data_IF_568046269717
#
_entry.id   IF_568046269717
#
_cell.length_a   1.000
_cell.length_b   1.000
_cell.length_c   1.000
_cell.angle_alpha   90.00
_cell.angle_beta   90.00
_cell.angle_gamma   90.00
#
_symmetry.space_group_name_H-M   'P 1'
#
loop_
_entity.id
_entity.type
_entity.pdbx_description
1 polymer ?
#
# COMPACT_ATOMS: atom_id res chain seq x y z
N UNK A 1 -26.91 -32.64 -35.02
CA UNK A 1 -27.29 -31.88 -33.24
C UNK A 1 -25.49 -31.56 -33.22
N UNK A 2 -25.49 -30.19 -32.93
CA UNK A 2 -23.87 -29.72 -32.57
C UNK A 2 -23.72 -31.23 -31.55
N UNK A 3 -21.87 -31.04 -31.52
CA UNK A 3 -21.38 -32.09 -30.37
C UNK A 3 -21.44 -30.97 -29.41
N UNK A 4 -21.11 -31.45 -27.95
CA UNK A 4 -20.97 -30.64 -26.67
C UNK A 4 -19.47 -30.02 -27.07
N UNK A 5 -18.70 -30.43 -27.04
CA UNK A 5 -17.15 -29.64 -27.64
C UNK A 5 -17.39 -28.60 -28.75
N UNK A 6 -18.29 -28.44 -29.35
CA UNK A 6 -18.51 -27.12 -30.56
C UNK A 6 -19.68 -26.54 -29.75
N UNK A 7 -20.38 -26.79 -28.76
CA UNK A 7 -21.23 -26.14 -27.89
C UNK A 7 -20.64 -25.03 -27.38
N UNK A 8 -19.52 -25.82 -26.51
CA UNK A 8 -18.10 -25.25 -25.74
C UNK A 8 -17.66 -23.82 -26.42
N UNK A 9 -16.82 -24.30 -27.26
CA UNK A 9 -15.99 -23.62 -28.07
C UNK A 9 -16.61 -22.42 -28.75
N UNK A 10 -17.61 -22.47 -29.23
CA UNK A 10 -18.84 -21.53 -29.36
C UNK A 10 -19.08 -20.77 -28.22
N UNK A 11 -19.11 -21.12 -26.74
CA UNK A 11 -18.94 -19.79 -25.93
C UNK A 11 -17.97 -19.30 -25.24
N UNK A 12 -17.08 -20.00 -25.52
CA UNK A 12 -15.24 -19.63 -25.78
C UNK A 12 -15.39 -18.27 -26.86
N UNK A 13 -15.46 -18.68 -27.76
CA UNK A 13 -15.65 -17.72 -28.62
C UNK A 13 -16.15 -16.01 -28.68
N UNK A 14 -17.51 -16.66 -28.26
CA UNK A 14 -18.84 -15.36 -27.74
C UNK A 14 -17.66 -14.72 -26.28
N UNK A 15 -17.54 -15.41 -25.78
CA UNK A 15 -16.89 -14.71 -24.02
C UNK A 15 -15.70 -13.93 -24.44
N UNK A 16 -15.07 -14.44 -25.25
CA UNK A 16 -13.34 -13.96 -25.42
C UNK A 16 -13.26 -12.59 -25.45
N UNK A 17 -14.38 -12.32 -26.16
CA UNK A 17 -14.16 -10.48 -26.26
C UNK A 17 -14.66 -9.62 -24.98
N UNK A 18 -15.34 -9.86 -24.10
CA UNK A 18 -16.11 -9.60 -23.09
C UNK A 18 -14.86 -9.74 -22.28
N UNK A 19 -14.43 -10.91 -21.38
CA UNK A 19 -13.35 -11.00 -21.09
C UNK A 19 -11.90 -10.30 -21.31
N UNK A 20 -11.93 -10.42 -22.39
CA UNK A 20 -10.62 -9.25 -23.34
C UNK A 20 -10.88 -7.78 -22.49
N UNK A 21 -12.16 -7.41 -22.81
CA UNK A 21 -12.62 -6.15 -22.14
C UNK A 21 -12.58 -5.87 -21.08
N UNK A 22 -12.79 -6.78 -20.27
CA UNK A 22 -13.02 -6.43 -18.90
C UNK A 22 -11.67 -6.74 -17.74
N UNK A 23 -10.50 -7.37 -18.87
CA UNK A 23 -9.08 -7.53 -18.25
C UNK A 23 -8.46 -6.45 -18.59
N UNK A 24 -8.97 -5.16 -19.77
CA UNK A 24 -8.48 -3.93 -20.02
C UNK A 24 -8.80 -3.18 -19.03
N UNK A 25 -10.18 -3.08 -19.03
CA UNK A 25 -10.96 -2.15 -18.57
C UNK A 25 -10.22 -2.31 -16.72
N UNK A 26 -9.77 -3.87 -16.45
CA UNK A 26 -9.40 -4.12 -14.52
C UNK A 26 -7.84 -2.89 -14.54
N UNK A 27 -7.38 -3.81 -15.77
CA UNK A 27 -5.95 -3.46 -15.61
C UNK A 27 -5.75 -1.80 -15.93
N UNK A 28 -6.59 -0.40 -16.56
CA UNK A 28 -6.62 0.48 -16.94
C UNK A 28 -7.16 1.17 -15.36
N UNK A 29 -7.92 0.82 -14.94
CA UNK A 29 -8.38 0.97 -13.24
C UNK A 29 -7.67 0.83 -12.32
N UNK A 30 -6.55 -0.38 -12.39
CA UNK A 30 -5.64 -0.76 -11.36
C UNK A 30 -4.58 0.51 -11.53
N UNK A 31 -4.15 0.85 -13.27
CA UNK A 31 -3.18 1.75 -12.87
C UNK A 31 -3.59 2.85 -12.39
N UNK A 32 -4.58 3.86 -12.98
CA UNK A 32 -5.15 4.73 -12.11
C UNK A 32 -5.21 4.88 -10.98
N UNK A 33 -5.51 3.66 -10.11
CA UNK A 33 -5.84 3.71 -8.79
C UNK A 33 -4.61 3.59 -8.09
N UNK A 34 -3.43 3.00 -8.83
CA UNK A 34 -1.96 3.03 -8.27
C UNK A 34 -1.38 4.22 -8.44
N UNK A 35 -1.79 5.63 -9.44
CA UNK A 35 -0.85 6.69 -10.18
C UNK A 35 -1.73 7.58 -8.61
N UNK A 36 -2.83 7.26 -8.51
CA UNK A 36 -3.70 8.05 -7.35
C UNK A 36 -3.16 8.41 -6.35
N UNK A 37 -2.66 7.15 -5.97
CA UNK A 37 -2.61 6.39 -4.28
C UNK A 37 -1.31 7.59 -4.07
N UNK A 38 -0.61 7.63 -5.14
CA UNK A 38 1.37 7.83 -5.32
C UNK A 38 0.84 9.59 -5.35
N UNK A 39 0.07 10.10 -6.17
CA UNK A 39 -0.31 11.62 -5.81
C UNK A 39 -1.06 11.89 -4.92
N UNK A 40 -1.53 11.38 -4.02
CA UNK A 40 -2.05 11.69 -2.92
C UNK A 40 -0.83 11.41 -1.71
N UNK A 41 -0.51 10.54 -1.91
CA UNK A 41 1.41 10.51 -0.83
C UNK A 41 1.92 12.04 -0.69
N UNK A 42 2.12 12.16 -2.54
CA UNK A 42 3.07 13.49 -2.88
C UNK A 42 2.11 14.46 -2.12
N UNK A 43 1.23 14.85 -2.11
CA UNK A 43 -0.11 15.46 -1.65
C UNK A 43 0.18 16.01 -0.34
N UNK A 44 -0.29 14.80 0.76
CA UNK A 44 0.21 14.83 1.92
C UNK A 44 1.61 14.98 2.63
N UNK A 45 2.57 14.36 1.84
CA UNK A 45 3.59 15.09 2.29
C UNK A 45 3.84 16.46 1.96
N UNK A 46 3.57 17.24 1.17
CA UNK A 46 3.34 18.59 0.53
C UNK A 46 2.81 19.72 1.46
N UNK A 47 1.66 18.97 1.75
CA UNK A 47 0.49 19.81 2.87
C UNK A 47 1.05 18.95 4.67
N UNK A 48 1.86 18.28 4.97
CA UNK A 48 2.72 18.35 6.02
C UNK A 48 3.60 19.55 6.03
N UNK A 49 4.45 19.71 4.97
CA UNK A 49 5.67 20.41 4.97
C UNK A 49 5.00 22.05 4.85
N UNK A 50 4.01 22.05 4.22
CA UNK A 50 2.98 23.55 4.43
C UNK A 50 2.61 23.92 5.66
N UNK A 51 2.47 23.14 6.72
CA UNK A 51 1.85 23.24 7.95
C UNK A 51 3.18 23.37 8.91
N UNK A 52 3.95 22.56 8.33
CA UNK A 52 5.14 22.97 9.71
C UNK A 52 5.55 23.91 9.49
N UNK A 53 6.20 25.02 8.09
CA UNK A 53 6.21 25.95 7.48
C UNK A 53 5.27 27.23 7.94
N UNK A 54 4.26 27.02 7.90
CA UNK A 54 3.23 27.74 9.07
C UNK A 54 3.39 27.91 10.08
N UNK A 55 3.53 27.15 10.56
CA UNK A 55 3.60 26.72 11.96
C UNK A 55 4.94 27.84 12.69
N UNK A 56 6.53 27.43 11.93
CA UNK A 56 7.32 27.99 12.27
C UNK A 56 7.05 29.74 11.84
N UNK A 57 6.82 29.76 11.10
CA UNK A 57 6.63 31.02 10.75
C UNK A 57 5.18 32.14 11.45
N UNK A 58 4.46 31.37 12.25
CA UNK A 58 3.91 32.05 13.36
C UNK A 58 3.79 33.04 14.26
N UNK A 59 5.01 33.26 14.58
CA UNK A 59 5.45 34.16 15.38
C UNK A 59 5.94 35.53 14.89
N UNK A 60 6.62 35.32 13.29
CA UNK A 60 6.61 36.20 12.18
C UNK A 60 5.61 36.56 11.37
N UNK A 61 4.23 36.01 11.37
CA UNK A 61 3.36 36.13 10.69
C UNK A 61 2.11 35.39 10.91
N UNK A 62 1.26 36.47 10.87
CA UNK A 62 -0.56 35.46 11.40
C UNK A 62 -1.20 34.83 10.16
N UNK A 63 -1.86 34.04 10.42
CA UNK A 63 -2.34 32.96 9.74
C UNK A 63 -3.32 33.90 8.55
N UNK A 64 -4.01 34.80 8.88
CA UNK A 64 -4.88 35.94 8.21
C UNK A 64 -4.10 36.52 7.25
N UNK A 65 -3.02 37.08 7.58
CA UNK A 65 -2.09 37.94 7.21
C UNK A 65 -1.45 37.04 5.84
N UNK A 66 -0.87 35.61 6.29
CA UNK A 66 -0.36 34.38 4.81
C UNK A 66 -1.43 34.81 3.73
N UNK A 67 -2.91 34.22 4.81
CA UNK A 67 -3.70 34.20 3.35
C UNK A 67 -3.83 35.25 2.63
N UNK A 68 -3.74 36.72 2.97
CA UNK A 68 -4.14 37.75 2.32
C UNK A 68 -2.71 37.97 1.16
N UNK A 69 -1.35 37.93 1.40
CA UNK A 69 -0.34 37.62 0.81
C UNK A 69 -0.26 36.70 -0.65
N UNK A 70 -0.94 35.66 0.05
CA UNK A 70 -0.63 34.19 -0.56
C UNK A 70 -1.96 33.89 -1.68
N UNK A 71 -3.13 34.73 -1.12
CA UNK A 71 -3.84 34.41 -2.02
C UNK A 71 -4.72 33.15 -1.68
N UNK A 72 -4.46 32.38 -0.43
CA UNK A 72 -4.81 31.03 -0.06
C UNK A 72 -5.81 31.26 0.66
N UNK A 73 -6.65 30.40 1.10
CA UNK A 73 -8.18 30.67 2.10
C UNK A 73 -7.36 30.08 3.57
N UNK A 74 -8.07 30.99 4.15
CA UNK A 74 -7.26 30.74 6.05
C UNK A 74 -7.89 29.36 6.12
N UNK A 75 -8.87 28.96 6.13
CA UNK A 75 -9.08 27.38 6.02
C UNK A 75 -8.28 26.26 5.92
N UNK A 76 -7.65 26.77 4.54
CA UNK A 76 -6.97 25.65 4.03
C UNK A 76 -5.80 26.14 4.87
N UNK A 77 -5.00 26.78 5.20
CA UNK A 77 -4.01 27.21 5.89
C UNK A 77 -4.33 26.56 7.13
N UNK A 78 -5.17 26.78 7.90
CA UNK A 78 -5.54 26.03 9.57
C UNK A 78 -5.73 24.38 9.41
N UNK A 79 -5.94 24.35 8.05
CA UNK A 79 -6.64 22.70 8.21
C UNK A 79 -4.87 22.16 8.09
N UNK A 80 -4.00 22.92 7.05
CA UNK A 80 -2.92 21.93 6.98
C UNK A 80 -2.01 22.09 8.37
N UNK A 81 -1.96 23.25 8.87
CA UNK A 81 -1.55 23.13 10.23
C UNK A 81 -2.05 22.03 11.42
N UNK A 82 -3.51 21.86 11.28
CA UNK A 82 -4.06 21.34 12.10
C UNK A 82 -3.78 19.87 12.06
N UNK A 83 -3.76 19.36 10.50
CA UNK A 83 -3.46 17.83 9.49
C UNK A 83 -1.62 17.75 10.38
N UNK A 84 -1.18 18.30 10.10
CA UNK A 84 0.28 18.14 10.61
C UNK A 84 1.50 18.29 11.65
N UNK A 85 0.09 18.09 13.04
CA UNK A 85 0.42 18.32 14.26
C UNK A 85 0.04 16.67 14.39
N UNK A 86 -0.70 15.83 13.90
CA UNK A 86 -1.05 14.40 14.06
C UNK A 86 0.46 14.04 13.41
N UNK A 87 1.38 14.46 12.40
CA UNK A 87 2.07 13.24 12.19
C UNK A 87 3.50 13.48 12.97
N UNK A 88 3.28 14.91 13.93
CA UNK A 88 4.92 15.10 13.85
C UNK A 88 4.81 13.92 15.42
N UNK A 89 3.92 13.34 15.97
CA UNK A 89 4.17 12.93 17.45
C UNK A 89 5.23 11.44 17.36
N UNK A 90 5.39 11.24 15.91
CA UNK A 90 5.79 9.12 15.78
C UNK A 90 7.13 9.57 15.11
N UNK A 91 8.17 10.46 15.32
CA UNK A 91 9.49 10.51 14.89
C UNK A 91 10.46 10.57 16.36
N UNK A 92 10.33 9.87 17.15
CA UNK A 92 11.75 9.19 18.58
C UNK A 92 12.22 8.17 17.65
N UNK A 93 13.30 8.56 16.95
CA UNK A 93 14.70 8.15 16.77
C UNK A 93 14.84 6.97 17.68
N UNK A 94 14.58 5.82 17.93
CA UNK A 94 15.31 4.85 19.47
C UNK A 94 16.22 3.94 18.12
N UNK A 95 17.21 4.66 18.13
CA UNK A 95 18.51 3.55 17.54
C UNK A 95 18.77 2.54 18.68
N UNK A 96 19.43 1.65 17.79
CA UNK A 96 20.46 0.88 18.57
C UNK A 96 20.30 0.47 19.61
N UNK A 97 20.06 -1.13 19.62
CA UNK A 97 20.13 -2.00 20.66
C UNK A 97 20.39 -3.22 20.17
N UNK A 98 21.60 -3.58 19.54
CA UNK A 98 21.90 -5.07 18.94
C UNK A 98 22.07 -5.66 20.74
N UNK A 99 21.28 -6.70 20.46
CA UNK A 99 21.89 -8.11 21.19
C UNK A 99 21.65 -9.50 20.66
N UNK A 100 22.68 -10.08 19.80
CA UNK A 100 22.82 -11.20 19.34
C UNK A 100 21.80 -12.14 20.28
N UNK A 101 21.36 -13.11 19.38
CA UNK A 101 20.96 -14.52 19.76
C UNK A 101 21.26 -15.47 18.52
N UNK A 102 22.20 -16.30 19.45
CA UNK A 102 22.93 -17.47 19.33
C UNK A 102 22.19 -18.24 18.28
N UNK A 103 22.92 -19.25 17.09
CA UNK A 103 21.95 -20.00 16.65
C UNK A 103 21.99 -21.59 17.29
N UNK A 104 20.31 -22.07 17.20
CA UNK A 104 20.00 -23.11 17.98
C UNK A 104 20.61 -24.22 17.11
N UNK A 105 21.43 -25.17 17.77
CA UNK A 105 21.68 -26.14 16.45
C UNK A 105 20.82 -27.36 16.52
N UNK A 106 21.01 -27.69 15.02
CA UNK A 106 19.67 -28.69 14.75
C UNK A 106 20.33 -30.15 15.44
N UNK A 107 19.53 -31.08 15.88
CA UNK A 107 20.09 -32.30 16.45
C UNK A 107 19.24 -33.29 15.88
N UNK A 108 19.61 -34.74 14.84
CA UNK A 108 19.70 -35.36 14.04
C UNK A 108 18.67 -36.45 15.03
N UNK A 109 17.36 -36.96 14.63
CA UNK A 109 16.94 -38.51 15.16
C UNK A 109 16.88 -39.41 14.48
N UNK A 110 17.94 -40.03 13.89
CA UNK A 110 17.83 -41.23 13.52
C UNK A 110 17.06 -41.96 14.22
N UNK A 111 16.26 -42.90 13.59
CA UNK A 111 15.27 -43.78 13.97
C UNK A 111 15.06 -44.87 13.06
N UNK A 112 16.04 -45.27 12.88
CA UNK A 112 15.99 -46.93 12.02
C UNK A 112 15.40 -47.86 12.96
N UNK A 113 13.73 -48.18 12.51
CA UNK A 113 13.47 -49.86 12.89
C UNK A 113 12.83 -50.42 11.45
N UNK A 114 13.71 -50.81 11.08
CA UNK A 114 13.43 -52.19 10.16
C UNK A 114 12.13 -53.23 10.88
N UNK A 115 11.68 -53.80 10.71
CA UNK A 115 11.07 -54.87 10.93
C UNK A 115 9.74 -55.41 9.32
N UNK A 116 10.43 -56.07 8.59
CA UNK A 116 9.48 -56.83 7.88
C UNK A 116 8.64 -57.91 9.04
N UNK A 117 7.99 -58.12 8.02
CA UNK A 117 6.50 -59.16 7.74
C UNK A 117 5.31 -59.13 7.09
N UNK A 118 5.02 -59.94 5.95
CA UNK A 118 4.13 -60.55 5.84
C UNK A 118 2.69 -59.78 4.52
N UNK A 119 2.94 -60.15 4.08
CA UNK A 119 1.61 -60.79 2.87
C UNK A 119 0.06 -60.12 3.60
N UNK A 120 -0.53 -59.63 1.76
CA UNK A 120 -1.52 -60.76 1.29
C UNK A 120 -2.30 -59.41 0.52
N UNK A 121 -1.80 -59.69 -0.70
CA UNK A 121 -2.88 -60.11 -1.63
C UNK A 121 -4.11 -59.68 -1.84
#
# INVERSE_FOLDING_TARGET
MPTDDEVEHRIEDVDAPRTARRKATAQQVNQLAHRRAAIVAQLEDIEGQLGELIAEAEDVISVEELARFTDLKTADLTEWVAGGKSASRSRTSSGTGTQSAEPIPASPVAGARDLEAAQLT
#
